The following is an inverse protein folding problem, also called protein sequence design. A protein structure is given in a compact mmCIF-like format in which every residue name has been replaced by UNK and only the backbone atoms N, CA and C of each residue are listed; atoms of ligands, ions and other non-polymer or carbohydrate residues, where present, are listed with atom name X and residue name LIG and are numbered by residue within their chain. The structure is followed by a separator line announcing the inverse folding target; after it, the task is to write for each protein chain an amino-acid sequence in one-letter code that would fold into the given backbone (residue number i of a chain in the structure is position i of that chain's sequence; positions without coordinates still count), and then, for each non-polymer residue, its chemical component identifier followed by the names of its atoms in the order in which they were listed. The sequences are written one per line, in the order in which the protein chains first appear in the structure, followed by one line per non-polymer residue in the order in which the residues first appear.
data_IF_671244139141
#
_entry.id   IF_671244139141
#
_cell.length_a   1.000
_cell.length_b   1.000
_cell.length_c   1.000
_cell.angle_alpha   90.00
_cell.angle_beta   90.00
_cell.angle_gamma   90.00
#
_symmetry.space_group_name_H-M   'P 1'
#
loop_
_entity.id
_entity.type
_entity.pdbx_description
1 polymer ?
#
# COMPACT_ATOMS: atom_id res chain seq x y z
N UNK A 1 -1.84 -13.81 -9.82
CA UNK A 1 -2.51 -12.83 -10.76
C UNK A 1 -1.41 -12.67 -11.67
N UNK A 2 -1.93 -13.26 -12.97
CA UNK A 2 -0.65 -12.89 -14.20
C UNK A 2 -1.03 -12.06 -15.23
N UNK A 3 -0.06 -11.15 -15.98
CA UNK A 3 0.20 -9.74 -16.58
C UNK A 3 -0.30 -10.53 -18.05
N UNK A 4 -1.13 -10.55 -18.50
CA UNK A 4 -1.77 -10.64 -20.20
C UNK A 4 -0.87 -10.00 -20.72
N UNK A 5 -0.50 -8.86 -20.49
CA UNK A 5 0.13 -7.59 -21.70
C UNK A 5 1.64 -7.47 -20.80
N UNK A 6 2.03 -6.45 -21.08
CA UNK A 6 3.38 -5.63 -20.82
C UNK A 6 2.71 -4.96 -20.47
N UNK A 7 3.52 -4.36 -19.44
CA UNK A 7 3.03 -2.77 -18.06
C UNK A 7 3.98 -2.15 -18.24
N UNK A 8 3.95 -1.13 -18.71
CA UNK A 8 4.96 0.15 -17.66
C UNK A 8 5.07 0.67 -16.54
N UNK A 9 5.97 0.80 -15.69
CA UNK A 9 5.80 1.94 -14.66
C UNK A 9 4.59 3.45 -14.89
N UNK A 10 3.49 3.26 -14.24
CA UNK A 10 2.53 3.97 -14.07
C UNK A 10 0.99 3.66 -14.89
N UNK A 11 1.58 2.52 -15.26
CA UNK A 11 0.30 2.07 -16.26
C UNK A 11 -0.89 1.36 -15.13
N UNK A 12 -2.00 1.66 -15.73
CA UNK A 12 -3.08 1.04 -14.55
C UNK A 12 -3.32 -0.45 -14.99
N UNK A 13 -3.26 -1.62 -14.57
CA UNK A 13 -3.25 -2.89 -14.37
C UNK A 13 -4.72 -3.68 -14.02
N UNK A 14 -5.21 -2.97 -12.81
CA UNK A 14 -6.82 -3.13 -12.39
C UNK A 14 -7.40 -1.95 -11.67
N UNK A 15 -8.79 -2.05 -12.10
CA UNK A 15 -9.81 -1.06 -11.04
C UNK A 15 -11.18 -1.77 -11.05
N UNK A 16 -11.08 -2.45 -9.97
CA UNK A 16 -12.41 -3.00 -9.25
C UNK A 16 -13.18 -2.59 -8.01
N UNK A 17 -14.46 -2.37 -8.48
CA UNK A 17 -15.83 -2.22 -7.53
C UNK A 17 -15.62 -2.87 -6.52
N UNK A 18 -15.86 -2.09 -5.36
CA UNK A 18 -16.10 -2.72 -4.05
C UNK A 18 -17.62 -4.00 -3.90
N UNK A 19 -17.18 -5.21 -3.30
CA UNK A 19 -18.28 -6.29 -3.79
C UNK A 19 -19.03 -6.79 -2.65
N UNK A 20 -18.48 -6.54 -0.85
CA UNK A 20 -18.77 -7.23 0.05
C UNK A 20 -18.14 -5.87 0.74
N UNK A 21 -19.02 -5.35 1.57
CA UNK A 21 -18.82 -4.04 2.58
C UNK A 21 -19.15 -5.03 4.05
N UNK A 22 -17.68 -4.72 5.11
CA UNK A 22 -17.32 -4.76 5.96
C UNK A 22 -16.81 -3.35 6.64
N UNK A 23 -18.29 -2.94 7.89
CA UNK A 23 -17.64 -1.67 8.45
C UNK A 23 -16.94 -2.24 9.78
N UNK A 24 -16.22 -1.06 10.46
CA UNK A 24 -15.50 -1.51 11.75
C UNK A 24 -16.47 -1.24 12.71
N UNK A 25 -16.57 -2.56 13.69
CA UNK A 25 -17.25 -2.03 15.18
C UNK A 25 -17.74 -2.95 15.27
N UNK A 26 -18.72 -3.15 16.44
CA UNK A 26 -19.12 -4.24 17.80
C UNK A 26 -20.09 -4.98 16.79
N UNK A 27 -21.24 -4.83 15.72
CA UNK A 27 -22.06 -5.30 14.94
C UNK A 27 -21.27 -5.85 13.75
N UNK A 28 -20.07 -5.78 13.41
CA UNK A 28 -19.61 -6.32 11.98
C UNK A 28 -19.97 -7.37 11.79
N UNK A 29 -19.91 -8.42 12.73
CA UNK A 29 -20.34 -9.96 11.96
C UNK A 29 -21.54 -9.69 11.80
N UNK A 30 -22.60 -9.32 12.17
CA UNK A 30 -23.94 -9.24 11.90
C UNK A 30 -24.35 -8.54 10.27
N UNK A 31 -23.69 -7.47 10.25
CA UNK A 31 -24.11 -6.70 9.49
C UNK A 31 -22.97 -6.91 8.35
N UNK A 32 -22.31 -7.66 8.14
CA UNK A 32 -21.15 -8.60 7.13
C UNK A 32 -22.17 -9.45 6.65
N UNK A 33 -22.56 -10.37 7.49
CA UNK A 33 -23.72 -12.01 7.06
C UNK A 33 -24.73 -10.78 5.95
N UNK A 34 -25.49 -9.71 6.43
CA UNK A 34 -26.59 -9.18 6.23
C UNK A 34 -25.99 -8.61 4.76
N UNK A 35 -24.91 -7.93 4.13
CA UNK A 35 -24.40 -7.43 3.27
C UNK A 35 -24.08 -8.67 2.20
N UNK A 36 -23.57 -10.15 2.71
CA UNK A 36 -23.74 -10.96 1.62
C UNK A 36 -24.83 -11.98 1.36
N UNK A 37 -25.94 -11.69 2.23
CA UNK A 37 -26.97 -11.94 1.67
C UNK A 37 -27.64 -11.26 0.64
N UNK A 38 -27.63 -9.87 0.60
CA UNK A 38 -27.75 -9.20 -0.25
C UNK A 38 -27.04 -9.08 -1.74
N UNK A 39 -25.92 -9.99 -1.57
CA UNK A 39 -25.49 -10.48 -2.93
C UNK A 39 -26.27 -11.36 -4.03
N UNK A 40 -26.00 -11.68 -4.99
CA UNK A 40 -26.67 -12.13 -5.98
C UNK A 40 -25.96 -13.83 -5.39
N UNK A 41 -26.33 -14.74 -6.20
CA UNK A 41 -25.58 -16.26 -5.94
C UNK A 41 -24.34 -16.02 -6.98
N UNK A 42 -24.41 -15.57 -7.51
CA UNK A 42 -22.84 -15.56 -8.38
C UNK A 42 -21.75 -14.56 -7.86
N UNK A 43 -22.53 -13.52 -7.01
CA UNK A 43 -21.23 -12.93 -5.98
C UNK A 43 -20.88 -13.53 -4.91
N UNK A 44 -22.18 -14.16 -4.62
CA UNK A 44 -21.98 -14.49 -3.40
C UNK A 44 -20.59 -15.97 -3.63
N UNK A 45 -20.95 -16.72 -4.42
CA UNK A 45 -20.16 -18.23 -4.95
C UNK A 45 -18.65 -17.63 -5.30
N UNK A 46 -18.38 -16.12 -5.85
CA UNK A 46 -17.30 -15.29 -6.33
C UNK A 46 -16.65 -15.15 -4.99
N UNK A 47 -17.37 -14.72 -3.59
CA UNK A 47 -16.48 -14.24 -2.63
C UNK A 47 -16.08 -15.23 -1.72
N UNK A 48 -17.15 -16.39 -1.95
CA UNK A 48 -16.56 -17.89 -1.19
C UNK A 48 -15.81 -18.76 -2.11
N UNK A 49 -15.22 -18.61 -3.30
CA UNK A 49 -14.13 -18.97 -4.05
C UNK A 49 -12.98 -18.17 -3.30
N UNK A 50 -12.95 -17.47 -2.73
CA UNK A 50 -11.71 -16.45 -2.60
C UNK A 50 -10.86 -17.72 -1.22
N UNK A 51 -9.53 -16.99 -0.90
CA UNK A 51 -9.28 -17.89 -0.03
C UNK A 51 -8.91 -17.10 1.40
N UNK A 52 -9.06 -18.36 2.40
CA UNK A 52 -9.72 -17.84 3.61
C UNK A 52 -8.41 -17.83 4.41
N UNK A 53 -8.09 -17.26 5.11
CA UNK A 53 -7.26 -17.93 5.99
C UNK A 53 -6.98 -18.19 7.48
N UNK A 54 -8.35 -18.29 7.88
CA UNK A 54 -9.15 -18.18 8.64
C UNK A 54 -10.22 -18.58 9.02
N UNK A 55 -11.01 -20.08 8.11
CA UNK A 55 -11.99 -20.75 7.94
C UNK A 55 -12.85 -21.20 8.82
N UNK A 56 -12.28 -21.17 10.25
CA UNK A 56 -12.82 -21.13 10.87
C UNK A 56 -13.81 -20.26 11.94
N UNK A 57 -13.67 -19.28 11.27
CA UNK A 57 -14.53 -17.49 11.72
C UNK A 57 -15.39 -17.31 10.34
N UNK A 58 -16.12 -18.36 9.18
CA UNK A 58 -16.39 -17.83 8.22
C UNK A 58 -16.32 -16.72 7.49
N UNK A 59 -17.32 -15.80 6.75
CA UNK A 59 -17.26 -14.78 6.51
C UNK A 59 -16.26 -13.81 7.04
N UNK A 60 -15.88 -13.76 8.30
CA UNK A 60 -15.26 -12.82 9.05
C UNK A 60 -13.73 -13.10 8.29
N UNK A 61 -13.25 -14.17 8.81
CA UNK A 61 -11.70 -15.09 8.22
C UNK A 61 -11.81 -14.29 6.62
N UNK A 62 -12.56 -14.46 5.72
CA UNK A 62 -12.62 -14.51 4.79
C UNK A 62 -12.54 -13.22 4.47
N UNK A 63 -13.32 -11.77 5.08
CA UNK A 63 -12.96 -10.27 4.91
C UNK A 63 -11.38 -9.71 5.74
N UNK A 64 -11.05 -11.05 7.13
CA UNK A 64 -10.08 -10.25 7.49
C UNK A 64 -8.73 -10.58 6.48
N UNK A 65 -8.84 -11.75 5.78
CA UNK A 65 -8.09 -12.37 4.50
C UNK A 65 -7.74 -11.33 3.38
N UNK A 66 -8.98 -10.90 2.94
CA UNK A 66 -9.35 -10.55 1.61
C UNK A 66 -9.62 -8.58 1.42
N UNK A 67 -10.23 -8.41 2.90
CA UNK A 67 -11.10 -7.01 2.41
C UNK A 67 -9.55 -5.56 2.58
N UNK A 68 -9.73 -5.08 1.80
CA UNK A 68 -9.25 -3.87 1.54
C UNK A 68 -9.76 -2.50 1.78
N UNK A 69 -8.97 -1.20 2.99
CA UNK A 69 -9.35 -0.42 3.52
C UNK A 69 -10.10 0.84 2.57
N UNK A 70 -11.14 1.53 2.53
CA UNK A 70 -11.82 3.01 1.66
C UNK A 70 -10.94 3.81 1.20
N UNK A 71 -9.47 3.90 1.42
CA UNK A 71 -8.56 4.92 2.29
C UNK A 71 -8.31 4.96 3.16
N UNK A 72 -6.96 5.45 3.60
CA UNK A 72 -6.40 5.91 5.13
C UNK A 72 -7.42 6.48 6.17
N UNK A 73 -8.01 6.49 6.00
CA UNK A 73 -9.35 7.28 6.88
C UNK A 73 -10.40 6.64 6.79
N UNK A 74 -10.41 4.95 5.91
CA UNK A 74 -11.93 4.38 6.00
C UNK A 74 -11.89 3.97 7.02
N UNK A 75 -13.37 3.88 7.14
CA UNK A 75 -13.94 3.13 8.20
C UNK A 75 -14.56 1.66 7.98
N UNK A 76 -14.56 1.81 6.60
CA UNK A 76 -15.43 0.28 6.12
C UNK A 76 -13.95 -0.63 5.46
N UNK A 77 -14.50 -1.83 5.46
CA UNK A 77 -13.11 -2.46 4.35
C UNK A 77 -14.03 -3.23 3.39
N UNK A 78 -13.28 -3.44 2.48
CA UNK A 78 -14.53 -4.06 1.05
C UNK A 78 -13.30 -4.85 0.38
N UNK A 79 -14.33 -6.23 0.15
CA UNK A 79 -13.72 -7.05 -0.71
C UNK A 79 -13.94 -7.04 -2.39
N UNK A 80 -12.46 -7.09 -3.20
CA UNK A 80 -12.50 -6.46 -4.31
C UNK A 80 -11.90 -7.89 -5.24
N UNK A 81 -13.03 -8.39 -5.73
CA UNK A 81 -12.44 -9.71 -6.11
C UNK A 81 -11.74 -10.47 -7.27
N UNK A 82 -11.30 -9.27 -8.21
CA UNK A 82 -10.10 -9.39 -8.99
C UNK A 82 -9.23 -9.11 -8.12
N UNK A 83 -8.86 -7.92 -7.13
CA UNK A 83 -7.52 -7.31 -6.28
C UNK A 83 -7.00 -8.85 -5.25
N UNK A 84 -7.84 -9.29 -4.31
CA UNK A 84 -8.07 -10.35 -3.90
C UNK A 84 -7.22 -11.54 -4.25
N UNK A 85 -6.74 -11.94 -5.40
CA UNK A 85 -6.18 -12.94 -6.13
C UNK A 85 -4.74 -12.25 -6.14
N UNK A 86 -4.41 -11.09 -6.31
CA UNK A 86 -3.02 -10.57 -6.32
C UNK A 86 -2.18 -11.07 -5.19
N UNK A 87 -1.04 -11.64 -5.36
CA UNK A 87 -0.40 -12.84 -4.32
C UNK A 87 0.72 -11.40 -4.00
N UNK A 88 1.16 -11.91 -2.93
CA UNK A 88 2.08 -11.16 -1.92
C UNK A 88 3.28 -10.98 -2.67
N UNK A 89 4.60 -10.37 -2.37
CA UNK A 89 5.83 -10.14 -2.76
C UNK A 89 6.24 -9.24 -1.53
N UNK A 90 7.20 -9.18 -0.57
CA UNK A 90 8.19 -8.51 -0.03
C UNK A 90 9.05 -7.15 -0.91
N UNK A 91 8.94 -7.74 -2.63
CA UNK A 91 9.64 -6.25 -2.85
C UNK A 91 8.22 -6.56 -4.66
N UNK A 92 6.89 -5.79 -4.21
CA UNK A 92 6.15 -6.05 -5.30
C UNK A 92 6.32 -5.20 -6.32
N UNK A 93 5.69 -5.32 -7.27
CA UNK A 93 5.80 -4.85 -8.80
C UNK A 93 4.35 -3.81 -8.94
N UNK A 94 3.45 -3.66 -8.17
CA UNK A 94 2.41 -3.32 -7.64
C UNK A 94 1.96 -2.13 -6.47
N UNK A 95 1.11 -1.46 -6.97
CA UNK A 95 0.67 -0.79 -5.71
C UNK A 95 -1.10 -0.62 -5.64
N UNK A 96 -1.35 -0.91 -5.00
CA UNK A 96 -2.98 -0.98 -4.64
C UNK A 96 -3.12 0.54 -3.92
N UNK A 97 -4.28 1.40 -4.31
CA UNK A 97 -5.00 2.30 -3.86
C UNK A 97 -6.38 2.76 -3.60
N UNK A 98 -7.17 2.87 -2.98
CA UNK A 98 -9.07 3.74 -2.93
C UNK A 98 -8.73 4.76 -3.75
N UNK A 99 -9.57 4.78 -4.76
CA UNK A 99 -9.93 6.08 -5.72
C UNK A 99 -11.17 6.37 -5.53
N UNK A 100 -11.33 7.55 -4.57
CA UNK A 100 -12.14 8.24 -4.05
C UNK A 100 -13.17 8.84 -5.29
N UNK A 101 -12.93 9.57 -6.05
CA UNK A 101 -13.62 9.86 -6.83
C UNK A 101 -14.34 8.50 -7.91
N UNK A 102 -13.94 7.06 -8.23
CA UNK A 102 -14.15 6.30 -9.10
C UNK A 102 -14.86 4.95 -8.58
N UNK A 103 -14.86 5.24 -7.03
CA UNK A 103 -15.60 4.14 -5.89
C UNK A 103 -14.88 3.23 -6.38
N UNK A 104 -13.67 2.98 -6.39
CA UNK A 104 -13.30 1.99 -7.00
C UNK A 104 -11.69 1.89 -6.05
N UNK A 105 -11.09 0.53 -5.94
CA UNK A 105 -9.71 0.14 -6.01
C UNK A 105 -9.09 0.56 -6.85
N UNK A 106 -7.74 0.52 -7.05
CA UNK A 106 -7.25 0.99 -8.62
C UNK A 106 -5.57 -0.09 -8.53
N UNK A 107 -4.96 -0.37 -9.05
CA UNK A 107 -3.61 -1.31 -9.13
C UNK A 107 -3.05 -0.79 -10.00
N UNK A 108 -1.78 0.03 -9.98
CA UNK A 108 -0.92 0.74 -10.61
C UNK A 108 0.69 0.00 -10.78
N UNK A 109 1.31 -0.48 -11.71
CA UNK A 109 2.46 -1.14 -11.81
C UNK A 109 3.39 0.47 -11.43
N UNK A 110 4.46 -0.13 -10.18
CA UNK A 110 5.40 0.50 -10.02
C UNK A 110 7.00 0.01 -10.48
N UNK A 111 7.04 -1.28 -11.39
CA UNK A 111 7.79 -1.82 -12.10
C UNK A 111 7.56 -2.26 -13.34
N UNK A 112 8.15 -2.46 -14.30
CA UNK A 112 8.16 -3.29 -15.19
C UNK A 112 7.25 -4.38 -15.05
N UNK A 113 6.07 -4.79 -16.00
CA UNK A 113 5.96 -6.05 -15.78
C UNK A 113 5.92 -6.60 -17.58
N UNK A 114 6.01 -7.70 -17.60
CA UNK A 114 6.40 -8.72 -18.66
C UNK A 114 4.68 -9.20 -18.88
N UNK A 115 4.29 -9.56 -20.19
CA UNK A 115 3.30 -10.42 -20.26
C UNK A 115 3.83 -12.27 -19.61
N UNK A 116 2.91 -12.61 -19.21
CA UNK A 116 3.00 -13.86 -18.48
C UNK A 116 4.26 -14.04 -17.39
N UNK A 117 4.56 -12.64 -16.66
CA UNK A 117 4.72 -12.58 -15.37
C UNK A 117 3.65 -12.15 -14.37
N UNK A 118 4.00 -12.62 -13.28
CA UNK A 118 2.84 -12.63 -11.66
C UNK A 118 2.67 -10.92 -11.25
N UNK A 119 1.85 -10.39 -11.05
CA UNK A 119 1.52 -9.03 -10.61
C UNK A 119 1.45 -9.26 -8.92
N UNK A 120 2.03 -9.05 -8.16
CA UNK A 120 2.23 -9.26 -6.95
C UNK A 120 2.54 -7.93 -6.20
N UNK A 121 1.53 -7.78 -5.10
CA UNK A 121 1.48 -6.47 -3.88
C UNK A 121 1.89 -7.29 -2.72
N UNK A 122 1.90 -5.99 -1.86
CA UNK A 122 2.59 -6.27 -0.89
C UNK A 122 1.13 -5.98 0.72
N UNK A 123 1.18 -7.40 1.47
CA UNK A 123 0.29 -7.61 2.80
C UNK A 123 0.82 -6.82 3.71
N UNK A 124 1.92 -6.74 4.00
CA UNK A 124 2.74 -5.97 4.81
C UNK A 124 3.47 -4.54 5.10
N UNK A 125 3.57 -4.18 5.54
CA UNK A 125 3.82 -2.55 6.22
C UNK A 125 5.46 -2.73 6.18
N UNK A 126 6.24 -2.43 5.16
CA UNK A 126 7.74 -2.33 5.25
C UNK A 126 8.29 -1.49 6.42
N UNK A 127 7.29 -0.65 7.31
CA UNK A 127 7.92 -0.27 8.85
C UNK A 127 7.68 -0.75 9.84
N UNK A 128 6.51 -1.39 9.67
CA UNK A 128 6.60 -1.98 10.62
C UNK A 128 6.97 -3.39 11.00
N UNK A 129 7.45 -3.98 9.57
CA UNK A 129 7.55 -5.54 9.56
C UNK A 129 9.32 -5.08 8.64
N UNK A 130 10.30 -4.81 9.68
CA UNK A 130 11.40 -4.29 8.68
C UNK A 130 12.57 -5.48 7.96
N UNK A 131 12.39 -6.45 9.42
CA UNK A 131 13.08 -7.82 9.00
C UNK A 131 12.42 -9.00 8.62
N UNK A 132 12.68 -9.77 7.96
CA UNK A 132 12.65 -11.29 7.25
C UNK A 132 11.44 -12.11 8.35
N UNK A 133 12.49 -11.80 9.55
CA UNK A 133 11.67 -12.95 10.97
C UNK A 133 10.19 -12.08 10.83
N UNK A 134 10.51 -10.52 11.13
CA UNK A 134 9.00 -9.52 11.32
C UNK A 134 8.09 -10.49 10.20
N UNK A 135 8.52 -9.72 9.12
CA UNK A 135 7.70 -10.30 7.75
C UNK A 135 7.05 -11.71 8.08
N UNK A 136 7.81 -12.78 7.89
CA UNK A 136 7.20 -14.32 7.81
C UNK A 136 6.74 -14.54 9.41
N UNK A 137 6.71 -14.11 10.41
CA UNK A 137 6.04 -13.87 11.41
C UNK A 137 4.46 -13.22 11.03
N UNK A 138 4.36 -12.49 10.39
CA UNK A 138 3.29 -11.42 10.21
C UNK A 138 2.75 -12.23 8.65
N UNK A 139 2.85 -12.70 8.35
CA UNK A 139 2.74 -13.39 7.19
C UNK A 139 1.82 -15.01 7.61
N UNK A 140 2.74 -15.66 8.22
CA UNK A 140 2.36 -17.06 9.02
C UNK A 140 1.12 -16.50 9.69
N UNK A 141 1.36 -15.65 10.78
CA UNK A 141 -0.14 -15.63 11.65
C UNK A 141 -1.22 -15.48 11.04
N UNK A 142 -0.91 -14.07 10.09
CA UNK A 142 -2.46 -13.37 9.07
C UNK A 142 -3.23 -14.38 7.73
N UNK A 143 -1.81 -14.55 7.10
CA UNK A 143 -2.41 -15.27 5.45
C UNK A 143 -2.08 -17.00 5.80
N UNK A 144 -1.38 -17.40 6.75
CA UNK A 144 -1.07 -18.63 6.73
C UNK A 144 -0.12 -19.37 5.84
N UNK A 145 1.04 -18.67 4.72
CA UNK A 145 1.59 -18.82 4.42
C UNK A 145 3.47 -18.76 4.86
N UNK A 146 4.18 -19.16 3.92
CA UNK A 146 5.59 -18.95 4.31
C UNK A 146 5.77 -17.79 2.58
N UNK A 147 6.56 -16.72 2.43
CA UNK A 147 7.19 -15.77 2.07
C UNK A 147 8.57 -16.56 1.20
N UNK A 148 8.40 -16.82 -0.05
CA UNK A 148 9.35 -17.17 -0.65
C UNK A 148 9.66 -16.20 -1.71
N UNK A 149 9.45 -15.31 -1.42
CA UNK A 149 9.84 -13.94 -2.92
C UNK A 149 11.81 -13.64 -2.72
N UNK A 150 11.97 -13.20 -3.95
CA UNK A 150 13.44 -12.65 -4.12
C UNK A 150 14.25 -12.06 -2.93
N UNK A 151 13.16 -11.48 -2.09
CA UNK A 151 13.99 -10.43 -0.81
C UNK A 151 13.60 -11.40 0.16
N UNK A 152 13.27 -12.45 0.19
CA UNK A 152 12.96 -12.99 1.34
C UNK A 152 14.31 -14.68 1.42
N UNK A 153 14.26 -15.28 -0.16
CA UNK A 153 15.30 -16.14 -0.37
C UNK A 153 16.97 -15.82 -1.05
N UNK A 154 17.27 -14.60 -0.50
CA UNK A 154 18.15 -13.81 -1.24
C UNK A 154 19.10 -14.13 0.40
N UNK A 155 20.98 -14.55 0.04
CA UNK A 155 21.30 -15.24 0.78
C UNK A 155 21.85 -13.67 1.81
N UNK A 156 22.27 -12.47 1.12
CA UNK A 156 22.00 -11.66 1.66
C UNK A 156 21.08 -10.51 2.54
N UNK A 157 19.95 -11.37 2.91
CA UNK A 157 19.13 -11.03 4.12
C UNK A 157 19.92 -9.99 4.87
N UNK A 158 20.46 -10.35 5.61
CA UNK A 158 21.19 -9.54 6.56
C UNK A 158 21.04 -7.89 6.09
N UNK A 159 21.81 -7.52 4.48
CA UNK A 159 21.97 -6.52 4.38
C UNK A 159 20.12 -5.86 3.86
N UNK A 160 19.47 -6.43 3.34
CA UNK A 160 17.95 -5.76 3.32
C UNK A 160 17.43 -5.46 4.53
N UNK A 161 17.17 -6.79 5.26
CA UNK A 161 17.32 -5.98 6.56
C UNK A 161 17.70 -4.69 7.53
N UNK A 162 18.72 -4.59 7.10
CA UNK A 162 19.62 -3.09 7.92
C UNK A 162 19.37 -1.93 7.04
N UNK A 163 18.75 -1.80 5.78
CA UNK A 163 18.12 -0.87 5.06
C UNK A 163 17.08 -0.69 5.53
N UNK A 164 16.23 -1.38 5.53
CA UNK A 164 14.77 -1.22 6.26
C UNK A 164 14.71 -0.73 7.58
N UNK A 165 15.74 -1.78 8.90
CA UNK A 165 15.67 -0.94 9.99
C UNK A 165 16.46 0.48 10.07
N UNK A 166 17.28 0.90 9.05
CA UNK A 166 17.79 2.03 9.08
C UNK A 166 16.58 3.35 8.14
N UNK A 167 15.56 2.63 7.36
CA UNK A 167 14.92 3.28 7.15
C UNK A 167 13.32 3.43 7.75
N UNK A 168 13.36 2.71 8.83
CA UNK A 168 12.41 2.92 9.77
C UNK A 168 12.89 3.64 10.82
N UNK A 169 14.10 3.92 11.13
CA UNK A 169 14.76 4.71 12.61
C UNK A 169 15.03 5.95 11.78
N UNK A 170 15.15 6.55 10.25
CA UNK A 170 15.14 7.62 9.74
C UNK A 170 13.91 8.56 9.68
N UNK A 171 12.97 7.25 9.24
CA UNK A 171 11.38 7.48 8.93
C UNK A 171 10.77 8.47 10.40
N UNK A 172 10.79 7.38 11.64
CA UNK A 172 10.66 7.83 13.01
C UNK A 172 11.22 9.44 13.66
N UNK A 173 12.71 9.49 13.22
CA UNK A 173 13.01 10.27 13.61
C UNK A 173 12.75 11.82 12.88
N UNK A 174 12.34 12.28 11.80
CA UNK A 174 11.74 13.39 11.25
C UNK A 174 11.05 14.16 12.19
N UNK A 175 9.91 13.63 12.44
CA UNK A 175 9.11 14.14 13.29
C UNK A 175 9.38 15.07 14.67
N UNK A 176 10.69 14.25 15.37
CA UNK A 176 11.21 14.41 16.10
C UNK A 176 12.16 15.91 16.23
N UNK A 177 13.11 15.60 15.00
CA UNK A 177 13.69 17.05 14.59
C UNK A 177 12.96 17.91 14.06
N UNK A 178 11.62 17.38 13.69
CA UNK A 178 11.14 18.84 13.35
C UNK A 178 10.32 19.54 14.70
N UNK A 179 10.00 18.93 15.67
CA UNK A 179 9.69 19.54 17.09
C UNK A 179 10.68 20.20 17.50
N UNK A 180 11.77 19.62 17.42
CA UNK A 180 12.96 19.86 17.83
C UNK A 180 13.47 21.40 17.14
N UNK A 181 12.89 21.69 16.14
CA UNK A 181 13.37 22.61 15.37
C UNK A 181 14.84 22.45 14.44
N UNK A 182 15.19 21.66 14.48
CA UNK A 182 16.41 20.63 13.64
C UNK A 182 15.51 20.75 12.09
N UNK A 183 15.52 21.65 11.37
CA UNK A 183 14.54 21.15 10.04
C UNK A 183 15.74 21.00 8.80
N UNK A 184 16.51 21.74 8.66
CA UNK A 184 18.42 21.17 7.87
C UNK A 184 18.33 19.40 8.42
N UNK A 185 18.47 19.03 9.44
CA UNK A 185 18.55 17.68 9.87
C UNK A 185 17.28 17.00 9.24
N UNK A 186 15.88 17.27 9.50
CA UNK A 186 14.87 15.75 9.31
C UNK A 186 15.05 16.48 8.08
N UNK A 187 15.11 17.62 6.51
CA UNK A 187 15.04 17.71 5.42
C UNK A 187 16.32 16.44 4.67
N UNK A 188 17.23 16.49 5.53
CA UNK A 188 18.54 15.66 5.43
C UNK A 188 18.11 13.86 5.17
N UNK A 189 17.11 14.21 5.99
CA UNK A 189 16.49 12.61 6.26
C UNK A 189 15.55 12.15 4.97
N UNK A 190 14.81 13.00 4.93
CA UNK A 190 13.71 13.01 3.51
C UNK A 190 14.46 12.62 2.04
N UNK A 191 15.58 13.42 2.29
CA UNK A 191 16.33 13.41 0.72
C UNK A 191 17.19 12.10 1.23
N UNK A 192 17.53 11.10 1.57
CA UNK A 192 18.26 10.28 2.08
C UNK A 192 16.78 9.09 1.59
N UNK A 193 15.91 8.84 2.40
CA UNK A 193 14.64 8.20 1.98
C UNK A 193 14.26 8.06 0.81
N UNK A 194 14.26 9.26 0.38
CA UNK A 194 13.66 9.87 -1.11
C UNK A 194 14.32 8.45 -2.07
N UNK A 195 15.43 8.44 -1.99
CA UNK A 195 16.80 7.93 -2.97
C UNK A 195 16.57 6.55 -2.16
N UNK A 196 16.18 5.73 -1.24
CA UNK A 196 15.91 4.24 -0.84
C UNK A 196 15.16 3.71 -1.08
N UNK A 197 14.13 4.90 -1.27
CA UNK A 197 12.45 4.18 -1.33
C UNK A 197 11.57 3.82 -3.01
N UNK A 198 11.03 3.11 -2.73
CA UNK A 198 9.77 2.30 -3.92
C UNK A 198 8.87 3.58 -4.17
N UNK A 199 8.49 3.91 -5.30
CA UNK A 199 7.81 5.49 -6.13
C UNK A 199 6.80 5.56 -5.20
N UNK A 200 6.17 4.75 -4.59
CA UNK A 200 4.84 4.86 -3.60
C UNK A 200 4.77 4.96 -2.23
N UNK A 201 6.01 4.96 -1.66
CA UNK A 201 6.55 5.90 -0.39
C UNK A 201 7.14 6.75 -1.01
N UNK A 202 7.39 7.24 -1.79
CA UNK A 202 8.54 8.76 -2.51
C UNK A 202 7.52 9.48 -2.65
N UNK A 203 6.09 9.35 -2.20
CA UNK A 203 5.24 10.57 -2.62
C UNK A 203 5.27 11.11 -1.53
N UNK A 204 5.11 9.96 0.08
CA UNK A 204 4.44 10.65 1.32
C UNK A 204 6.42 11.29 1.45
N UNK A 205 7.35 10.81 1.62
CA UNK A 205 8.61 11.45 1.73
C UNK A 205 8.93 12.59 0.87
N UNK A 206 8.72 13.03 -0.19
CA UNK A 206 8.73 14.26 -0.68
C UNK A 206 7.63 15.23 0.00
N UNK A 207 6.56 15.01 0.10
CA UNK A 207 5.46 15.43 0.86
C UNK A 207 5.96 16.20 2.39
N UNK A 208 6.48 15.27 3.33
CA UNK A 208 6.89 15.26 4.37
C UNK A 208 8.36 16.69 4.20
N UNK A 209 9.12 16.26 3.39
CA UNK A 209 10.38 17.57 2.67
C UNK A 209 9.19 18.58 2.19
N UNK A 210 8.50 18.61 1.16
CA UNK A 210 7.80 20.04 0.92
C UNK A 210 7.41 21.13 2.56
N UNK A 211 6.78 20.36 3.32
CA UNK A 211 6.17 20.73 4.44
C UNK A 211 7.52 21.33 5.50
N UNK A 212 8.50 20.55 5.13
CA UNK A 212 9.67 20.75 6.04
C UNK A 212 10.05 22.19 5.65
N UNK A 213 10.49 22.23 4.06
CA UNK A 213 10.79 23.44 3.61
C UNK A 213 10.39 24.74 3.71
N UNK A 214 8.70 24.19 3.34
CA UNK A 214 7.71 25.56 3.60
C UNK A 214 7.62 26.28 4.87
N UNK A 215 7.48 25.50 5.65
CA UNK A 215 6.94 25.72 7.08
C UNK A 215 8.03 26.33 7.97
N UNK A 216 9.27 25.38 8.06
CA UNK A 216 10.28 24.87 8.97
C UNK A 216 11.42 25.81 8.46
N UNK A 217 11.76 25.92 7.01
CA UNK A 217 12.79 26.95 6.48
C UNK A 217 12.23 27.87 5.70
N UNK A 218 10.98 28.03 5.58
CA UNK A 218 10.53 28.89 4.77
C UNK A 218 10.98 29.36 3.10
N UNK A 219 11.53 28.09 2.74
CA UNK A 219 12.38 28.05 1.26
C UNK A 219 11.48 27.48 0.45
N UNK A 220 10.65 28.59 -0.34
CA UNK A 220 9.51 28.61 -1.38
C UNK A 220 10.06 27.27 -2.30
N UNK A 221 11.32 27.85 -3.05
CA UNK A 221 11.81 27.28 -4.02
C UNK A 221 11.92 25.98 -4.19
N UNK A 222 12.82 25.31 -2.70
CA UNK A 222 12.89 23.87 -2.72
C UNK A 222 11.51 23.19 -2.01
N UNK A 223 10.44 23.59 -1.08
CA UNK A 223 8.98 23.41 -1.53
C UNK A 223 8.43 23.04 -2.99
N UNK A 224 8.26 23.76 -3.31
CA UNK A 224 8.08 24.00 -5.10
C UNK A 224 8.15 22.59 -5.85
N UNK A 225 9.76 22.44 -5.57
CA UNK A 225 10.49 21.35 -6.03
C UNK A 225 10.05 19.63 -5.64
N UNK A 226 9.57 20.05 -4.25
CA UNK A 226 9.34 18.90 -3.40
C UNK A 226 7.86 18.54 -3.39
N UNK A 227 7.15 19.29 -3.69
CA UNK A 227 5.96 19.11 -4.30
C UNK A 227 5.33 18.59 -5.86
N UNK A 228 6.31 19.08 -6.40
CA UNK A 228 6.19 18.45 -7.95
C UNK A 228 6.78 16.89 -7.94
N UNK A 229 7.71 16.11 -7.20
CA UNK A 229 8.13 15.17 -6.98
C UNK A 229 7.32 14.22 -5.70
N UNK A 230 6.42 15.14 -5.51
CA UNK A 230 5.43 14.19 -4.65
C UNK A 230 4.02 14.48 -5.29
N UNK A 231 3.96 15.11 -6.11
CA UNK A 231 2.60 14.74 -7.49
C UNK A 231 2.72 13.69 -8.16
N UNK A 232 4.25 13.64 -9.40
CA UNK A 232 4.75 12.82 -9.72
C UNK A 232 4.97 11.89 -9.17
N UNK A 233 5.51 11.32 -7.84
CA UNK A 233 5.60 9.82 -7.57
C UNK A 233 3.81 9.50 -7.57
N UNK A 234 2.99 10.12 -7.20
CA UNK A 234 1.47 9.99 -6.55
C UNK A 234 0.63 9.34 -7.28
N UNK A 235 1.26 10.32 -8.81
CA UNK A 235 0.09 10.04 -10.23
C UNK A 235 1.10 8.61 -10.91
N UNK A 236 2.13 8.40 -10.61
CA UNK A 236 2.60 7.17 -10.92
C UNK A 236 1.96 5.62 -10.28
N UNK A 237 1.83 6.22 -8.80
CA UNK A 237 1.10 4.24 -7.87
C UNK A 237 -0.17 4.81 -7.75
N UNK A 238 -0.87 6.22 -8.17
CA UNK A 238 -2.14 5.64 -7.57
C UNK A 238 -2.81 6.77 -8.78
N UNK A 239 -2.63 7.16 -10.14
CA UNK A 239 -3.24 7.99 -11.62
C UNK A 239 -3.42 9.17 -10.37
N UNK A 240 -4.80 9.45 -12.07
CA UNK A 240 -5.31 10.58 -11.22
C UNK A 240 -6.02 10.60 -10.09
N UNK A 241 -6.25 10.53 -8.72
CA UNK A 241 -6.77 10.77 -8.00
C UNK A 241 -7.14 11.93 -7.11
N UNK A 242 -8.67 11.91 -6.23
CA UNK A 242 -8.66 13.35 -5.21
C UNK A 242 -7.30 13.78 -4.69
N UNK A 243 -6.37 12.53 -4.36
CA UNK A 243 -5.22 13.12 -3.66
C UNK A 243 -4.26 13.52 -4.68
N UNK A 244 -4.06 13.29 -5.59
CA UNK A 244 -3.41 13.74 -6.50
C UNK A 244 -3.30 15.02 -6.94
N UNK A 245 -4.92 15.37 -7.39
CA UNK A 245 -5.81 16.39 -8.00
C UNK A 245 -5.54 17.54 -6.41
N UNK A 246 -5.52 17.22 -4.98
CA UNK A 246 -5.26 17.81 -4.02
C UNK A 246 -3.94 18.66 -3.69
N UNK A 247 -2.92 17.75 -4.35
CA UNK A 247 -1.76 18.50 -4.65
C UNK A 247 -1.40 19.26 -5.43
N UNK A 248 -1.59 19.28 -6.53
CA UNK A 248 -1.85 19.95 -8.01
C UNK A 248 -2.06 21.49 -7.50
N UNK A 249 -3.23 21.61 -6.34
CA UNK A 249 -3.74 22.79 -6.57
C UNK A 249 -3.27 23.94 -5.31
N UNK A 250 -2.23 22.97 -4.66
CA UNK A 250 -0.93 23.63 -3.57
C UNK A 250 -0.23 24.36 -4.04
#
# INVERSE_FOLDING_TARGET
MVAKRDFKVGDLVVSCGPVLGCPSGIEMAKVLEENFKKLSEEKQRAVLSLYNAHPELGLLGLVNTNALPNGCFGTVSYIFLSISRINHSCDPNVHHSWNETLKKEVVYAIKPIKAGEEVLTSYNDPYKQATKLQRQSFLQRHFKFACDCVLCLKSQEDKANKVFEEMKAMDEEIPKLYILRKHNEALRICEKLYQMQSVSFQSRVAYDAYNISLCGLNNVSEARMWLKRAIEARVTCEGDCPESKRLQNL
#
